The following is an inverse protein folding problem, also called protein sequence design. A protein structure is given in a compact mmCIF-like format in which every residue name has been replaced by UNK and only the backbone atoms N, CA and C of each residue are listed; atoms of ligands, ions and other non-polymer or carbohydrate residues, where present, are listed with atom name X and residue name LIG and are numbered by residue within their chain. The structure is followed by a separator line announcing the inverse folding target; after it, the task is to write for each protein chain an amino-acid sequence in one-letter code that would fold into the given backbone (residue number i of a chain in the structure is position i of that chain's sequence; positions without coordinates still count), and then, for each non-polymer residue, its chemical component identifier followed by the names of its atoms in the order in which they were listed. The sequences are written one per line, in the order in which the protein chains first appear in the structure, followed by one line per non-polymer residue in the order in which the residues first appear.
data_IF_239342483081
#
_entry.id   IF_239342483081
#
_cell.length_a   1.000
_cell.length_b   1.000
_cell.length_c   1.000
_cell.angle_alpha   90.00
_cell.angle_beta   90.00
_cell.angle_gamma   90.00
#
_symmetry.space_group_name_H-M   'P 1'
#
loop_
_entity.id
_entity.type
_entity.pdbx_description
1 polymer ?
#
# COMPACT_ATOMS: atom_id res chain seq x y z
N UNK A 1 -0.82 -21.22 -19.04
CA UNK A 1 0.51 -20.62 -18.31
C UNK A 1 0.95 -22.26 -17.73
N UNK A 2 2.58 -21.79 -17.74
CA UNK A 2 3.25 -22.62 -17.07
C UNK A 2 3.13 -22.51 -15.49
N UNK A 3 2.49 -24.18 -15.22
CA UNK A 3 2.75 -24.35 -13.61
C UNK A 3 3.22 -23.35 -12.47
N UNK A 4 4.51 -23.51 -12.76
CA UNK A 4 5.84 -22.89 -12.08
C UNK A 4 6.13 -21.51 -12.34
N UNK A 5 4.86 -20.56 -12.92
CA UNK A 5 5.10 -19.06 -12.51
C UNK A 5 3.71 -18.24 -12.13
N UNK A 6 3.80 -17.64 -11.57
CA UNK A 6 2.24 -17.03 -10.79
C UNK A 6 2.50 -15.22 -11.33
N UNK A 7 1.50 -14.97 -12.52
CA UNK A 7 1.79 -13.59 -12.26
C UNK A 7 1.04 -13.28 -10.93
N UNK A 8 1.86 -12.53 -10.32
CA UNK A 8 1.54 -11.61 -9.03
C UNK A 8 1.11 -10.35 -9.16
N UNK A 9 1.53 -9.74 -10.11
CA UNK A 9 1.22 -8.11 -10.89
C UNK A 9 1.41 -7.94 -11.82
N UNK A 10 0.45 -7.06 -12.22
CA UNK A 10 0.36 -6.71 -13.91
C UNK A 10 0.72 -5.00 -13.64
N UNK A 11 1.52 -4.72 -15.13
CA UNK A 11 1.17 -3.01 -14.76
C UNK A 11 1.56 -2.82 -16.45
N UNK A 12 1.13 -1.67 -17.15
CA UNK A 12 0.34 -1.03 -18.30
C UNK A 12 0.68 0.48 -18.50
N UNK A 13 1.04 0.93 -19.65
CA UNK A 13 1.44 2.12 -19.53
C UNK A 13 0.76 2.75 -20.86
N UNK A 14 0.16 3.75 -20.95
CA UNK A 14 -0.42 4.36 -22.31
C UNK A 14 -1.51 3.62 -22.56
N UNK A 15 -1.28 2.75 -24.08
CA UNK A 15 -2.79 1.77 -24.22
C UNK A 15 -2.85 0.40 -23.68
N UNK A 16 -1.29 0.47 -23.16
CA UNK A 16 -0.70 -0.45 -22.32
C UNK A 16 -1.89 -0.95 -20.95
N UNK A 17 -2.31 0.33 -20.94
CA UNK A 17 -3.28 -0.03 -19.62
C UNK A 17 -5.06 -0.62 -19.75
N UNK A 18 -4.61 -1.66 -21.16
CA UNK A 18 -5.45 -2.60 -20.98
C UNK A 18 -5.32 -3.60 -20.04
N UNK A 19 -3.84 -3.49 -19.60
CA UNK A 19 -4.24 -4.37 -18.31
C UNK A 19 -4.62 -4.55 -16.84
N UNK A 20 -5.84 -3.09 -17.32
CA UNK A 20 -6.94 -2.87 -15.83
C UNK A 20 -7.62 -4.52 -16.27
N UNK A 21 -8.18 -4.04 -17.27
CA UNK A 21 -9.48 -5.24 -17.45
C UNK A 21 -8.67 -6.71 -16.86
N UNK A 22 -7.36 -7.32 -18.38
CA UNK A 22 -6.45 -8.15 -17.66
C UNK A 22 -6.88 -8.66 -16.12
N UNK A 23 -6.34 -7.56 -15.58
CA UNK A 23 -6.15 -7.66 -13.54
C UNK A 23 -7.77 -7.85 -12.97
N UNK A 24 -8.64 -7.30 -13.84
CA UNK A 24 -9.64 -7.48 -13.16
C UNK A 24 -10.57 -8.38 -13.30
N UNK A 25 -9.91 -9.31 -14.71
CA UNK A 25 -10.56 -10.03 -15.10
C UNK A 25 -9.91 -11.54 -14.59
N UNK A 26 -8.53 -11.34 -13.95
CA UNK A 26 -7.99 -12.60 -13.72
C UNK A 26 -7.72 -12.21 -12.25
N UNK A 27 -8.25 -11.77 -11.54
CA UNK A 27 -8.18 -11.08 -10.43
C UNK A 27 -6.45 -10.99 -9.72
N UNK A 28 -5.87 -10.15 -10.65
CA UNK A 28 -4.70 -10.14 -10.49
C UNK A 28 -3.96 -8.34 -10.14
N UNK A 29 -3.43 -8.24 -8.96
CA UNK A 29 -3.27 -6.49 -8.39
C UNK A 29 -2.75 -5.72 -9.73
N UNK A 30 -3.03 -4.73 -10.18
CA UNK A 30 -2.77 -3.73 -11.32
C UNK A 30 -2.43 -2.50 -11.19
N UNK A 31 -1.23 -2.00 -11.27
CA UNK A 31 -0.53 -0.67 -11.81
C UNK A 31 -0.56 0.29 -12.92
N UNK A 32 -1.29 1.02 -13.37
CA UNK A 32 -0.77 1.48 -14.62
C UNK A 32 -0.97 2.90 -14.19
N UNK A 33 0.13 3.48 -15.60
CA UNK A 33 0.22 4.86 -15.69
C UNK A 33 -0.34 5.71 -17.00
N UNK A 34 -0.92 6.73 -16.89
CA UNK A 34 -1.25 7.85 -18.09
C UNK A 34 -2.21 6.82 -19.46
N UNK A 35 -2.90 6.11 -18.10
CA UNK A 35 -4.00 5.24 -19.09
C UNK A 35 -4.86 5.56 -20.12
N UNK A 36 -4.37 5.20 -21.31
CA UNK A 36 -5.28 5.81 -22.44
C UNK A 36 -6.71 4.49 -22.65
N UNK A 37 -7.19 4.24 -21.18
CA UNK A 37 -8.40 3.26 -20.93
C UNK A 37 -9.73 3.73 -20.44
N UNK A 38 -10.61 3.14 -20.88
CA UNK A 38 -11.88 3.59 -20.91
C UNK A 38 -12.64 2.66 -19.82
N UNK A 39 -12.96 3.28 -18.60
CA UNK A 39 -13.66 1.95 -17.40
C UNK A 39 -15.35 1.42 -18.12
N UNK A 40 -15.87 2.42 -19.16
CA UNK A 40 -17.06 1.58 -19.53
C UNK A 40 -16.60 0.30 -20.26
N UNK A 41 -15.81 0.13 -20.81
CA UNK A 41 -15.00 -1.33 -21.92
C UNK A 41 -15.18 -2.15 -20.82
N UNK A 42 -15.13 -1.97 -19.39
CA UNK A 42 -15.34 -3.41 -18.76
C UNK A 42 -16.34 -4.02 -18.52
N UNK A 43 -16.67 -5.52 -18.15
CA UNK A 43 -17.84 -5.78 -18.64
C UNK A 43 -18.61 -5.79 -17.05
N UNK A 44 -20.09 -6.09 -16.56
CA UNK A 44 -20.20 -5.73 -15.38
C UNK A 44 -19.45 -6.51 -14.15
N UNK A 45 -19.05 -7.81 -14.69
CA UNK A 45 -18.24 -8.73 -13.56
C UNK A 45 -16.94 -8.06 -13.36
N UNK A 46 -16.13 -7.20 -14.25
CA UNK A 46 -15.25 -6.83 -14.04
C UNK A 46 -14.93 -5.77 -13.38
N UNK A 47 -16.06 -4.59 -13.53
CA UNK A 47 -16.57 -3.13 -12.46
C UNK A 47 -16.47 -3.71 -11.28
N UNK A 48 -17.97 -4.62 -10.91
CA UNK A 48 -18.09 -5.43 -9.85
C UNK A 48 -17.07 -5.61 -9.09
N UNK A 49 -15.76 -6.15 -9.63
CA UNK A 49 -14.58 -6.96 -9.04
C UNK A 49 -14.00 -5.59 -8.48
N UNK A 50 -13.41 -4.65 -9.42
CA UNK A 50 -12.66 -3.50 -9.22
C UNK A 50 -13.53 -2.72 -7.78
N UNK A 51 -14.62 -2.33 -8.41
CA UNK A 51 -15.27 -1.59 -7.17
C UNK A 51 -15.72 -2.50 -5.63
N UNK A 52 -15.69 -3.70 -5.69
CA UNK A 52 -15.11 -4.70 -4.46
C UNK A 52 -13.91 -4.65 -4.14
N UNK A 53 -13.19 -4.51 -4.74
CA UNK A 53 -11.33 -4.73 -4.47
C UNK A 53 -10.82 -3.69 -5.21
N UNK A 54 -11.09 -2.29 -4.23
CA UNK A 54 -10.02 -0.85 -4.97
C UNK A 54 -8.85 -0.84 -4.91
N UNK A 55 -8.31 -1.82 -3.65
CA UNK A 55 -6.92 -1.60 -3.50
C UNK A 55 -5.64 -2.22 -4.40
N UNK A 56 -6.57 -3.26 -5.36
CA UNK A 56 -5.65 -3.75 -6.50
C UNK A 56 -5.77 -3.00 -7.31
N UNK A 57 -5.92 -2.26 -7.69
CA UNK A 57 -6.00 -1.55 -8.88
C UNK A 57 -5.76 -0.33 -8.68
N UNK A 58 -4.53 0.26 -9.27
CA UNK A 58 -4.11 2.09 -9.16
C UNK A 58 -3.67 2.06 -10.65
N UNK A 59 -4.30 3.55 -10.83
CA UNK A 59 -4.33 4.45 -12.10
C UNK A 59 -4.07 5.38 -11.86
N UNK A 60 -2.79 5.34 -12.30
CA UNK A 60 -1.79 6.95 -11.86
C UNK A 60 -1.88 7.63 -13.00
N UNK A 61 -2.21 8.79 -13.51
CA UNK A 61 -2.58 9.92 -13.97
C UNK A 61 -2.12 11.11 -13.88
N UNK A 62 -1.37 12.04 -14.86
CA UNK A 62 -1.29 13.32 -15.19
C UNK A 62 -2.32 13.98 -15.52
N UNK A 63 -3.07 15.33 -14.87
CA UNK A 63 -4.36 16.09 -14.80
C UNK A 63 -4.22 16.89 -16.66
N UNK A 64 -3.21 17.37 -17.28
CA UNK A 64 -3.01 17.88 -18.38
C UNK A 64 -2.28 16.75 -19.25
N UNK A 65 -1.87 15.93 -19.52
CA UNK A 65 -1.45 14.88 -20.49
C UNK A 65 -2.61 14.97 -21.28
N UNK A 66 -2.11 15.67 -23.11
CA UNK A 66 -2.66 15.92 -23.43
C UNK A 66 -3.34 14.19 -24.57
N UNK A 67 -2.29 13.44 -24.47
CA UNK A 67 -2.74 12.03 -25.26
C UNK A 67 -3.94 11.16 -24.36
N UNK A 68 -3.88 11.33 -23.27
CA UNK A 68 -5.51 10.92 -22.41
C UNK A 68 -6.38 11.90 -22.81
N UNK A 69 -6.41 12.97 -22.19
CA UNK A 69 -7.22 13.99 -21.88
C UNK A 69 -8.31 13.61 -23.53
N UNK A 70 -7.79 13.95 -24.55
CA UNK A 70 -8.47 13.90 -25.80
C UNK A 70 -9.60 12.52 -25.83
N UNK A 71 -8.76 11.18 -25.54
CA UNK A 71 -9.10 9.97 -25.55
C UNK A 71 -9.98 9.44 -24.44
N UNK A 72 -9.75 10.21 -23.20
CA UNK A 72 -10.42 9.34 -21.87
C UNK A 72 -11.35 9.96 -21.56
N UNK A 73 -12.82 9.68 -21.39
CA UNK A 73 -13.69 10.15 -20.98
C UNK A 73 -13.88 10.17 -19.01
N UNK A 74 -12.98 9.58 -18.89
CA UNK A 74 -13.01 9.33 -17.10
C UNK A 74 -12.04 10.66 -16.42
N UNK A 75 -12.01 11.68 -16.97
CA UNK A 75 -11.59 13.03 -16.73
C UNK A 75 -12.85 13.63 -15.09
N UNK A 76 -12.06 14.12 -14.44
CA UNK A 76 -12.83 14.28 -12.59
C UNK A 76 -13.67 15.71 -13.22
N UNK A 77 -13.12 16.67 -14.17
CA UNK A 77 -13.96 17.67 -14.72
C UNK A 77 -15.03 17.29 -15.57
N UNK A 78 -15.32 16.08 -15.94
CA UNK A 78 -16.33 15.68 -17.30
C UNK A 78 -16.92 14.70 -16.36
N UNK A 79 -16.69 14.07 -15.24
CA UNK A 79 -17.60 12.85 -14.41
C UNK A 79 -18.69 13.76 -13.13
N UNK A 80 -19.74 13.93 -13.74
CA UNK A 80 -20.70 14.85 -12.78
C UNK A 80 -21.35 13.49 -11.80
N UNK A 81 -21.60 14.08 -10.48
CA UNK A 81 -21.52 13.40 -9.36
C UNK A 81 -23.39 12.93 -9.35
N UNK A 82 -24.18 12.84 -10.37
CA UNK A 82 -25.18 12.46 -9.75
C UNK A 82 -25.65 11.35 -10.97
N UNK A 83 -24.73 10.95 -11.91
CA UNK A 83 -25.16 9.88 -12.42
C UNK A 83 -23.64 8.78 -13.03
N UNK A 84 -23.08 9.35 -12.60
CA UNK A 84 -21.50 8.08 -12.91
C UNK A 84 -20.45 8.40 -11.55
N UNK A 85 -19.94 7.60 -10.90
CA UNK A 85 -19.15 7.50 -9.75
C UNK A 85 -17.94 7.59 -10.75
N UNK A 86 -17.17 8.38 -10.11
CA UNK A 86 -15.32 7.73 -10.61
C UNK A 86 -15.11 6.98 -9.96
N UNK A 87 -14.34 5.89 -10.51
CA UNK A 87 -13.30 4.88 -9.93
C UNK A 87 -12.65 5.42 -8.85
N UNK A 88 -12.95 4.81 -7.69
CA UNK A 88 -11.64 5.29 -6.32
C UNK A 88 -10.08 4.73 -6.84
N UNK A 89 -9.66 3.99 -8.07
CA UNK A 89 -8.84 3.77 -8.40
C UNK A 89 -7.80 4.48 -9.08
N UNK A 90 -8.15 5.56 -9.64
CA UNK A 90 -7.96 6.82 -10.27
C UNK A 90 -7.65 7.70 -9.41
N UNK A 91 -5.68 8.10 -9.54
CA UNK A 91 -4.99 9.03 -8.87
C UNK A 91 -4.35 9.76 -9.54
N UNK A 92 -5.31 11.18 -9.80
CA UNK A 92 -4.80 12.36 -10.65
C UNK A 92 -3.64 12.86 -10.26
N UNK A 93 -2.71 13.28 -10.62
CA UNK A 93 -1.39 14.52 -9.79
C UNK A 93 -1.15 15.61 -10.99
N UNK A 94 -1.01 16.64 -10.77
CA UNK A 94 -0.58 17.69 -11.58
C UNK A 94 0.51 17.26 -12.68
N UNK A 95 0.62 17.49 -13.80
CA UNK A 95 1.71 17.69 -14.91
C UNK A 95 1.09 17.27 -16.11
N UNK A 96 1.62 17.82 -17.28
CA UNK A 96 2.01 17.56 -18.56
C UNK A 96 1.60 16.42 -19.23
N UNK A 97 2.81 15.41 -18.33
CA UNK A 97 4.07 14.89 -19.33
C UNK A 97 3.00 13.49 -19.35
N UNK A 98 3.30 13.09 -21.01
CA UNK A 98 2.51 11.73 -20.98
C UNK A 98 3.94 10.44 -20.88
N UNK A 99 5.00 11.10 -20.41
CA UNK A 99 6.38 10.08 -20.60
C UNK A 99 6.74 9.36 -19.43
N UNK A 100 6.79 7.77 -19.47
CA UNK A 100 6.58 7.04 -18.56
C UNK A 100 7.79 7.57 -17.50
N UNK A 101 8.97 7.58 -17.95
CA UNK A 101 10.42 8.86 -17.60
C UNK A 101 10.09 9.44 -16.69
N UNK A 102 9.20 10.53 -16.47
CA UNK A 102 9.01 11.66 -15.98
C UNK A 102 7.84 11.27 -14.46
N UNK A 103 8.09 9.85 -13.79
CA UNK A 103 7.41 9.22 -12.81
C UNK A 103 8.35 9.02 -12.27
N UNK A 104 8.83 9.30 -11.09
CA UNK A 104 9.49 9.04 -10.14
C UNK A 104 9.22 7.66 -9.26
N UNK A 105 9.93 7.00 -8.44
CA UNK A 105 10.23 5.94 -8.12
C UNK A 105 10.85 5.26 -7.13
N UNK A 106 10.31 5.11 -6.00
CA UNK A 106 10.95 4.89 -4.63
C UNK A 106 11.97 3.12 -5.01
N UNK A 107 13.49 3.09 -5.17
CA UNK A 107 13.89 2.09 -5.69
C UNK A 107 13.98 1.09 -4.82
N UNK A 108 13.52 0.82 -3.67
CA UNK A 108 13.07 -0.22 -2.36
C UNK A 108 11.96 -1.02 -2.77
N UNK A 109 10.95 0.02 -3.07
CA UNK A 109 9.61 -0.45 -3.03
C UNK A 109 8.93 -0.48 -3.90
N UNK A 110 9.24 0.15 -5.01
CA UNK A 110 9.14 0.15 -6.58
C UNK A 110 7.62 0.83 -6.71
N UNK A 111 7.38 1.89 -5.76
CA UNK A 111 6.47 2.87 -5.72
C UNK A 111 6.27 3.96 -5.90
N UNK A 112 5.64 4.73 -6.69
CA UNK A 112 5.44 6.27 -7.10
C UNK A 112 5.68 7.09 -5.77
N UNK A 113 6.50 8.10 -6.22
CA UNK A 113 6.71 8.94 -4.82
C UNK A 113 6.07 10.59 -5.53
N UNK A 114 6.14 10.98 -4.49
CA UNK A 114 6.13 12.54 -4.37
C UNK A 114 7.39 13.06 -5.02
N UNK A 115 7.69 13.70 -6.30
CA UNK A 115 9.24 14.34 -6.60
C UNK A 115 9.54 15.33 -5.51
N UNK A 116 9.23 15.24 -4.40
CA UNK A 116 9.51 15.86 -3.41
C UNK A 116 8.90 15.64 -2.16
N UNK A 117 10.31 15.19 -1.69
CA UNK A 117 10.82 14.15 -0.53
C UNK A 117 10.82 12.78 -0.61
N UNK A 118 10.34 12.19 -1.39
CA UNK A 118 10.25 10.95 -1.77
C UNK A 118 9.36 9.87 -0.88
N UNK A 119 7.85 10.90 -0.84
CA UNK A 119 6.83 10.17 0.10
C UNK A 119 5.83 9.38 -1.16
N UNK A 120 5.72 8.01 -0.83
CA UNK A 120 4.56 7.34 -1.32
C UNK A 120 3.54 7.74 -1.83
N UNK A 121 2.93 7.87 -3.28
CA UNK A 121 1.99 8.59 -3.68
C UNK A 121 0.69 7.87 -2.81
N UNK A 122 0.88 6.65 -2.52
CA UNK A 122 -0.46 5.31 -1.87
C UNK A 122 0.53 4.69 -1.04
N UNK A 123 0.11 4.93 0.14
CA UNK A 123 0.47 3.86 1.20
C UNK A 123 0.71 2.87 0.65
N UNK A 124 1.77 2.20 1.25
CA UNK A 124 2.35 0.35 1.40
C UNK A 124 1.42 -0.61 1.90
N UNK A 125 0.48 0.22 2.93
CA UNK A 125 -0.61 -0.76 3.32
C UNK A 125 -1.69 -0.88 2.10
N UNK A 126 -1.93 0.03 1.22
CA UNK A 126 -2.81 -0.53 0.34
C UNK A 126 -2.33 -1.96 -0.90
N UNK A 127 -0.89 -1.76 -0.73
CA UNK A 127 -0.06 -2.84 -1.51
C UNK A 127 -0.41 -4.28 -0.94
N UNK A 128 -0.20 -4.10 0.84
CA UNK A 128 -0.24 -5.14 1.27
C UNK A 128 -1.43 -5.87 1.43
N UNK A 129 -2.35 -4.93 1.55
CA UNK A 129 -4.15 -5.26 1.64
C UNK A 129 -4.73 -6.39 0.24
N UNK A 130 -4.09 -5.25 -0.69
CA UNK A 130 -4.22 -5.80 -2.23
C UNK A 130 -3.64 -7.61 -2.79
N UNK A 131 -2.22 -7.58 -2.13
CA UNK A 131 -1.78 -8.88 -1.60
C UNK A 131 -2.87 -9.58 -1.09
N UNK A 132 -2.79 -9.43 0.27
CA UNK A 132 -4.07 -10.43 0.73
C UNK A 132 -5.63 -10.35 0.22
N UNK A 133 -6.22 -9.77 -0.63
CA UNK A 133 -7.02 -9.68 -1.39
C UNK A 133 -6.81 -11.18 -2.50
N UNK A 134 -5.66 -10.72 -3.22
CA UNK A 134 -5.16 -11.99 -4.11
C UNK A 134 -4.84 -13.35 -4.10
N UNK A 135 -4.22 -13.18 -2.34
CA UNK A 135 -4.27 -14.77 -1.67
C UNK A 135 -5.66 -15.30 -1.30
N UNK A 136 -6.19 -14.58 -1.00
CA UNK A 136 -7.56 -15.37 -0.15
C UNK A 136 -8.48 -15.62 -1.62
N UNK A 137 -8.03 -14.93 -2.99
CA UNK A 137 -8.72 -15.11 -3.85
C UNK A 137 -8.18 -16.48 -4.54
N UNK A 138 -7.10 -16.83 -4.83
CA UNK A 138 -6.13 -18.02 -4.60
C UNK A 138 -6.97 -19.55 -4.17
N UNK A 139 -6.91 -18.83 -2.59
CA UNK A 139 -6.93 -20.11 -1.67
C UNK A 139 -8.57 -20.54 -1.70
N UNK A 140 -9.69 -19.31 -2.48
CA UNK A 140 -11.08 -19.68 -2.31
C UNK A 140 -10.86 -20.47 -4.10
N UNK A 141 -10.69 -20.09 -4.68
CA UNK A 141 -10.59 -21.03 -5.57
C UNK A 141 -10.15 -22.50 -5.35
N UNK A 142 -8.54 -22.95 -5.07
CA UNK A 142 -8.34 -23.63 -4.76
C UNK A 142 -9.39 -24.28 -3.58
N UNK A 143 -10.18 -24.03 -2.62
CA UNK A 143 -10.66 -24.41 -1.64
C UNK A 143 -12.13 -24.99 -2.57
N UNK A 144 -12.49 -24.61 -3.42
CA UNK A 144 -13.70 -24.58 -4.90
C UNK A 144 -13.14 -26.13 -5.30
N UNK A 145 -11.86 -26.25 -6.10
CA UNK A 145 -11.45 -27.49 -6.59
C UNK A 145 -11.08 -28.67 -5.74
N UNK A 146 -11.30 -28.64 -4.99
CA UNK A 146 -11.32 -29.57 -3.55
C UNK A 146 -12.53 -29.94 -3.48
N UNK A 147 -13.92 -29.35 -3.14
CA UNK A 147 -14.56 -29.71 -2.79
C UNK A 147 -15.15 -29.98 -3.68
N UNK A 148 -14.76 -30.56 -4.68
CA UNK A 148 -15.79 -31.10 -5.51
C UNK A 148 -16.31 -32.91 -5.50
N UNK A 149 -15.23 -33.61 -4.27
CA UNK A 149 -15.71 -34.73 -3.95
C UNK A 149 -16.21 -34.54 -2.55
N UNK A 150 -16.61 -33.48 -2.06
CA UNK A 150 -16.63 -33.67 -0.44
C UNK A 150 -15.23 -33.17 0.65
N UNK A 151 -15.71 -32.47 1.57
CA UNK A 151 -14.43 -31.99 2.79
C UNK A 151 -15.04 -32.83 4.07
N UNK A 152 -13.59 -33.74 4.19
CA UNK A 152 -13.64 -34.34 5.59
C UNK A 152 -13.86 -33.57 6.44
N UNK A 153 -14.16 -33.56 8.19
CA UNK A 153 -13.58 -33.02 9.27
C UNK A 153 -12.43 -32.17 9.34
N UNK A 154 -11.27 -33.18 9.24
CA UNK A 154 -10.40 -33.04 9.22
C UNK A 154 -9.91 -32.37 7.49
N UNK A 155 -10.25 -31.99 6.94
CA UNK A 155 -9.83 -31.36 5.45
C UNK A 155 -10.64 -29.53 5.90
N UNK A 156 -11.33 -29.99 7.03
CA UNK A 156 -12.41 -28.50 7.11
C UNK A 156 -11.20 -27.58 8.21
N UNK A 157 -10.53 -28.46 9.10
CA UNK A 157 -9.87 -28.02 10.20
C UNK A 157 -8.72 -27.43 9.19
N UNK A 158 -8.19 -28.18 8.42
CA UNK A 158 -6.86 -27.66 7.56
C UNK A 158 -6.97 -25.93 7.13
N UNK A 159 -8.35 -26.07 6.03
CA UNK A 159 -8.71 -24.94 5.32
C UNK A 159 -8.85 -23.84 6.05
N UNK A 160 -9.52 -23.51 7.58
CA UNK A 160 -9.67 -22.95 8.39
C UNK A 160 -7.93 -22.34 8.82
N UNK A 161 -7.57 -23.26 9.07
CA UNK A 161 -5.99 -22.91 9.35
C UNK A 161 -5.09 -22.09 8.35
N UNK A 162 -5.43 -22.50 6.99
CA UNK A 162 -4.86 -22.08 5.89
C UNK A 162 -5.52 -20.30 5.74
N UNK A 163 -6.57 -20.89 5.82
CA UNK A 163 -7.18 -19.04 5.64
C UNK A 163 -6.82 -18.41 6.73
N UNK A 164 -6.63 -18.93 7.74
CA UNK A 164 -5.89 -18.33 9.18
C UNK A 164 -4.97 -17.74 9.18
N UNK A 165 -3.89 -18.54 8.44
CA UNK A 165 -2.41 -18.15 7.76
C UNK A 165 -2.41 -16.86 7.01
N UNK A 166 -3.08 -17.13 5.95
CA UNK A 166 -3.65 -15.99 4.80
C UNK A 166 -3.62 -14.49 5.87
N UNK A 167 -5.13 -14.72 6.82
CA UNK A 167 -5.26 -13.64 7.30
C UNK A 167 -4.39 -13.21 8.06
N UNK A 168 -3.80 -13.64 9.08
CA UNK A 168 -2.56 -13.37 9.83
C UNK A 168 -1.29 -12.98 9.41
N UNK A 169 -0.84 -13.46 8.55
CA UNK A 169 -0.09 -13.08 7.62
C UNK A 169 -0.06 -11.80 7.55
N UNK A 170 -1.18 -11.26 6.23
CA UNK A 170 -1.68 -10.31 6.13
C UNK A 170 -1.62 -9.20 6.84
N UNK A 171 -2.28 -9.28 7.69
CA UNK A 171 -2.44 -8.33 8.70
C UNK A 171 -1.44 -7.72 9.65
N UNK A 172 -0.63 -8.81 9.96
CA UNK A 172 0.83 -8.37 10.27
C UNK A 172 1.48 -7.62 9.34
N UNK A 173 1.81 -8.09 7.88
CA UNK A 173 2.57 -7.26 7.13
C UNK A 173 2.06 -5.86 6.83
N UNK A 174 0.27 -5.79 6.68
CA UNK A 174 -0.34 -4.52 6.46
C UNK A 174 0.09 -3.62 8.13
N UNK A 175 -0.04 -4.46 8.81
CA UNK A 175 0.18 -3.04 10.53
C UNK A 175 1.32 -3.16 10.26
N UNK A 176 2.96 -3.90 10.24
CA UNK A 176 4.61 -3.40 9.94
C UNK A 176 4.08 -2.58 8.96
N UNK A 177 3.92 -2.62 8.08
CA UNK A 177 4.32 -1.63 6.79
C UNK A 177 3.34 -0.08 7.42
N UNK A 178 2.52 -0.22 7.53
CA UNK A 178 1.93 1.32 8.00
C UNK A 178 2.99 1.67 9.21
N UNK A 179 3.11 0.84 10.38
CA UNK A 179 4.41 1.10 11.60
C UNK A 179 5.71 1.83 11.10
N UNK A 180 5.88 1.48 9.93
CA UNK A 180 7.46 1.65 9.21
C UNK A 180 7.40 2.76 8.06
N UNK A 181 6.24 2.80 7.40
CA UNK A 181 6.04 4.37 6.96
C UNK A 181 5.99 5.07 7.91
N UNK A 182 5.35 5.07 8.98
CA UNK A 182 5.12 6.14 10.30
C UNK A 182 5.90 6.69 10.81
N UNK A 183 6.71 5.21 11.25
CA UNK A 183 8.43 5.71 11.45
C UNK A 183 9.19 6.52 10.51
N UNK A 184 9.26 6.67 9.40
CA UNK A 184 10.36 6.57 8.07
C UNK A 184 9.53 8.01 8.19
N UNK A 185 8.49 8.66 8.26
CA UNK A 185 7.82 10.19 8.21
C UNK A 185 8.05 10.74 9.45
N UNK A 186 8.43 10.37 10.79
CA UNK A 186 8.47 11.04 12.41
C UNK A 186 10.09 10.82 11.78
N UNK A 187 10.88 9.83 11.30
CA UNK A 187 12.32 10.38 11.10
C UNK A 187 12.76 11.53 10.50
N UNK A 188 11.81 11.28 9.01
CA UNK A 188 12.08 12.70 8.14
C UNK A 188 11.55 13.94 9.08
N UNK A 189 10.42 14.12 9.21
CA UNK A 189 9.82 15.50 9.95
C UNK A 189 10.82 16.36 10.86
N UNK A 190 11.29 15.15 11.79
CA UNK A 190 12.05 15.24 13.01
C UNK A 190 13.63 16.28 12.24
N UNK A 191 14.38 15.22 11.00
CA UNK A 191 15.02 16.07 10.55
C UNK A 191 15.14 17.49 10.21
N UNK A 192 14.04 17.05 8.99
CA UNK A 192 13.97 18.52 8.30
C UNK A 192 13.30 19.85 9.52
N UNK A 193 12.98 19.53 10.66
CA UNK A 193 12.77 20.39 11.55
C UNK A 193 14.08 21.24 12.52
N UNK A 194 14.84 19.85 12.47
CA UNK A 194 16.28 19.96 12.74
C UNK A 194 17.09 21.38 12.18
N UNK A 195 16.80 20.95 10.91
CA UNK A 195 17.45 21.81 9.49
C UNK A 195 17.04 23.34 9.41
N UNK A 196 15.62 23.27 9.98
CA UNK A 196 14.89 24.21 9.87
C UNK A 196 15.75 25.29 11.25
N UNK A 197 15.55 24.30 12.35
CA UNK A 197 15.80 25.63 13.37
C UNK A 197 17.76 25.43 13.50
N UNK A 198 18.54 24.97 12.89
CA UNK A 198 19.37 25.25 12.77
C UNK A 198 19.64 26.51 11.73
N UNK A 199 19.07 27.07 10.78
CA UNK A 199 18.94 27.88 9.94
C UNK A 199 18.97 29.42 10.61
N UNK A 200 18.33 29.68 11.87
CA UNK A 200 18.01 29.87 12.36
C UNK A 200 19.33 31.07 12.64
N UNK A 201 19.65 32.70 12.39
CA UNK A 201 21.18 32.85 12.50
C UNK A 201 21.08 33.65 13.98
N UNK A 202 20.89 33.90 14.98
CA UNK A 202 20.77 34.80 16.23
C UNK A 202 21.73 35.68 16.22
N UNK A 203 23.02 35.61 15.57
CA UNK A 203 24.08 36.63 14.93
C UNK A 203 23.74 37.82 14.07
N UNK A 204 22.97 37.48 13.09
CA UNK A 204 22.50 38.50 12.46
C UNK A 204 22.07 40.30 13.32
N UNK A 205 21.63 39.87 14.20
CA UNK A 205 21.55 41.13 15.14
C UNK A 205 23.05 41.73 15.98
N UNK A 206 23.08 43.14 14.88
CA UNK A 206 24.61 42.73 15.86
C UNK A 206 24.40 44.04 17.17
N UNK A 207 23.39 44.40 16.89
CA UNK A 207 23.20 45.52 18.21
C UNK A 207 23.03 44.95 19.41
N UNK A 208 23.25 43.49 19.77
CA UNK A 208 22.79 42.70 20.69
C UNK A 208 23.92 41.52 21.03
N UNK A 209 24.35 41.34 21.89
CA UNK A 209 25.09 40.52 22.03
C UNK A 209 24.29 38.74 21.55
N UNK A 210 24.60 37.97 21.03
CA UNK A 210 24.29 36.41 20.69
C UNK A 210 22.98 36.11 21.76
N UNK A 211 23.48 36.01 23.43
CA UNK A 211 22.49 35.30 24.18
C UNK A 211 21.43 35.98 24.64
N UNK A 212 21.14 37.73 24.28
CA UNK A 212 20.35 38.34 24.10
C UNK A 212 19.08 38.45 23.40
N UNK A 213 19.56 38.27 21.53
CA UNK A 213 18.93 37.96 20.87
C UNK A 213 18.20 36.66 21.25
N UNK A 214 18.85 35.26 21.25
CA UNK A 214 18.52 34.21 21.79
C UNK A 214 17.27 34.43 23.07
N UNK A 215 17.29 35.53 24.04
CA UNK A 215 16.67 35.52 25.24
C UNK A 215 15.02 36.27 24.66
N UNK A 216 15.80 37.06 23.83
CA UNK A 216 14.04 37.68 23.21
C UNK A 216 13.32 36.95 22.11
N UNK A 217 13.81 35.94 21.30
CA UNK A 217 13.28 34.95 20.68
C UNK A 217 12.44 34.43 21.70
N UNK A 218 13.59 33.22 22.92
CA UNK A 218 12.55 32.27 23.93
C UNK A 218 11.57 33.54 24.48
N UNK A 219 11.16 34.49 24.92
CA UNK A 219 10.95 35.37 25.69
C UNK A 219 8.86 35.69 24.21
N UNK A 220 8.88 34.98 23.23
CA UNK A 220 8.14 35.13 22.22
C UNK A 220 7.59 33.04 22.06
N UNK A 221 8.43 32.54 23.41
CA UNK A 221 8.06 30.74 23.07
C UNK A 221 9.13 30.49 21.90
N UNK A 222 10.13 31.17 20.97
CA UNK A 222 10.80 30.15 20.22
C UNK A 222 11.99 29.71 21.05
N UNK A 223 11.83 28.84 21.30
CA UNK A 223 13.05 27.70 21.85
C UNK A 223 12.95 26.50 21.42
N UNK A 224 14.37 26.05 21.25
CA UNK A 224 14.32 24.44 21.24
C UNK A 224 13.56 23.58 21.96
N UNK A 225 13.43 23.51 22.98
CA UNK A 225 12.41 22.32 23.61
C UNK A 225 10.96 22.95 23.37
N UNK A 226 10.16 23.95 22.57
CA UNK A 226 9.47 24.03 22.19
C UNK A 226 9.24 23.31 20.76
N UNK A 227 10.49 23.80 19.74
CA UNK A 227 10.30 23.54 18.85
C UNK A 227 10.37 21.93 18.35
N UNK A 228 11.16 21.84 18.74
CA UNK A 228 11.98 20.76 18.65
C UNK A 228 11.54 19.30 19.95
N UNK A 229 11.99 19.70 21.07
CA UNK A 229 12.30 18.14 21.73
C UNK A 229 10.68 18.27 21.67
N UNK A 230 9.47 19.43 21.89
CA UNK A 230 8.27 19.08 21.85
C UNK A 230 7.86 18.19 20.67
N UNK A 231 7.85 18.50 19.63
CA UNK A 231 7.73 17.57 18.77
C UNK A 231 8.50 16.21 18.30
N UNK A 232 9.36 16.08 18.76
CA UNK A 232 9.98 14.70 18.76
C UNK A 232 9.14 13.62 19.85
N UNK A 233 8.73 14.35 20.77
CA UNK A 233 7.86 13.46 21.95
C UNK A 233 6.64 13.10 21.52
N UNK A 234 6.27 14.11 20.34
CA UNK A 234 4.59 13.84 19.82
C UNK A 234 4.61 12.76 18.90
N UNK A 235 5.62 12.97 18.05
CA UNK A 235 6.36 12.07 17.17
C UNK A 235 6.51 10.74 17.36
N UNK A 236 7.55 10.72 18.43
CA UNK A 236 7.94 9.58 19.27
C UNK A 236 6.73 8.64 19.66
N UNK A 237 5.42 9.48 20.30
CA UNK A 237 4.42 9.01 20.48
C UNK A 237 3.90 8.09 19.87
N UNK A 238 3.48 8.91 18.69
CA UNK A 238 2.71 8.38 17.22
C UNK A 238 3.49 7.18 16.97
N UNK A 239 4.68 7.23 16.82
CA UNK A 239 5.52 6.12 16.08
C UNK A 239 5.05 4.95 17.27
N UNK A 240 4.77 4.99 18.40
CA UNK A 240 5.10 3.99 19.61
C UNK A 240 3.45 3.63 19.19
N UNK A 241 2.60 3.87 19.51
CA UNK A 241 1.28 4.18 18.97
C UNK A 241 1.03 3.39 17.82
N UNK A 242 1.57 3.08 16.43
CA UNK A 242 1.88 2.32 15.60
C UNK A 242 2.54 1.08 15.78
N UNK A 243 3.26 1.20 15.83
CA UNK A 243 4.49 -0.34 16.38
C UNK A 243 3.74 -1.23 17.44
N UNK A 244 2.75 -1.00 18.29
CA UNK A 244 2.28 -1.59 19.10
C UNK A 244 1.23 -2.32 18.53
N UNK A 245 0.49 -2.10 17.98
CA UNK A 245 -0.44 -3.26 17.10
C UNK A 245 0.23 -3.91 15.88
N UNK A 246 1.23 -3.94 15.36
CA UNK A 246 2.01 -4.19 14.68
C UNK A 246 3.02 -5.60 15.21
N UNK A 247 3.29 -4.97 16.32
CA UNK A 247 4.00 -5.93 17.21
C UNK A 247 3.03 -7.37 17.67
N UNK A 248 2.20 -6.67 18.03
CA UNK A 248 0.83 -7.52 18.48
C UNK A 248 0.27 -8.55 17.42
N UNK A 249 0.47 -8.26 15.76
CA UNK A 249 -0.38 -8.55 14.79
C UNK A 249 1.10 -9.50 14.52
N UNK A 250 2.23 -9.37 14.58
CA UNK A 250 3.66 -10.39 14.34
C UNK A 250 3.50 -11.24 15.44
N UNK A 251 2.90 -10.97 16.61
CA UNK A 251 3.07 -12.48 17.65
C UNK A 251 2.18 -13.16 17.48
N UNK A 252 0.47 -12.51 16.86
CA UNK A 252 -0.73 -13.71 16.58
C UNK A 252 -0.21 -14.27 15.47
N UNK A 253 0.37 -13.78 14.29
CA UNK A 253 0.89 -14.62 13.12
C UNK A 253 1.74 -15.28 13.44
N UNK A 254 2.86 -15.65 14.45
CA UNK A 254 3.94 -16.18 14.84
C UNK A 254 2.84 -17.66 15.75
N UNK A 255 2.06 -16.91 16.79
CA UNK A 255 1.64 -18.20 17.57
C UNK A 255 0.44 -18.97 16.82
N UNK A 256 -0.53 -18.45 15.66
CA UNK A 256 -0.99 -18.96 14.43
C UNK A 256 -0.35 -20.16 13.50
N UNK A 257 0.93 -19.98 12.79
CA UNK A 257 1.98 -20.64 12.25
C UNK A 257 2.61 -22.02 13.11
N UNK A 258 2.85 -21.62 14.88
CA UNK A 258 3.35 -22.57 15.10
C UNK A 258 2.01 -23.85 15.51
N UNK A 259 0.81 -23.16 15.73
CA UNK A 259 -0.28 -24.31 16.09
C UNK A 259 -0.65 -24.83 14.62
N UNK A 260 -0.64 -23.86 13.70
CA UNK A 260 -0.65 -24.77 12.33
C UNK A 260 0.40 -25.62 11.78
N UNK A 261 1.51 -26.11 11.87
CA UNK A 261 2.27 -26.19 12.34
C UNK A 261 2.14 -27.55 13.08
N UNK A 262 2.17 -27.82 14.14
CA UNK A 262 1.79 -28.88 15.02
C UNK A 262 0.54 -29.43 14.87
N UNK A 263 -1.02 -29.05 14.36
CA UNK A 263 -1.91 -29.48 13.63
C UNK A 263 -1.25 -30.64 12.38
N UNK A 264 -0.82 -29.73 11.48
CA UNK A 264 -0.27 -30.76 10.54
C UNK A 264 0.93 -31.70 10.82
N UNK A 265 1.64 -31.51 12.01
CA UNK A 265 2.70 -32.58 11.96
C UNK A 265 1.74 -34.07 12.88
N UNK A 266 0.64 -33.96 13.46
CA UNK A 266 -0.06 -34.71 14.12
C UNK A 266 -0.62 -35.71 12.90
N UNK A 267 -0.78 -35.10 11.80
CA UNK A 267 -1.44 -35.97 10.51
C UNK A 267 -0.67 -35.81 9.22
N UNK A 268 0.47 -37.57 8.71
CA UNK A 268 1.09 -37.61 8.50
C UNK A 268 0.97 -37.60 6.69
N UNK A 269 -0.43 -38.07 7.02
CA UNK A 269 -1.09 -38.40 5.28
C UNK A 269 -1.55 -36.74 4.62
N UNK A 270 -1.89 -36.02 5.37
CA UNK A 270 -2.43 -34.59 5.08
C UNK A 270 -1.69 -33.25 5.52
N UNK A 271 -0.22 -33.63 6.13
CA UNK A 271 0.87 -32.88 6.15
C UNK A 271 1.66 -33.13 4.74
N UNK A 272 1.22 -33.92 3.70
CA UNK A 272 2.35 -34.19 2.47
C UNK A 272 1.32 -33.95 1.24
N UNK A 273 -0.11 -33.50 1.57
CA UNK A 273 -1.09 -32.28 1.10
C UNK A 273 -0.32 -31.29 1.85
N UNK A 274 -0.63 -30.71 2.61
CA UNK A 274 -0.25 -29.16 3.04
C UNK A 274 0.23 -28.70 2.83
N UNK A 275 1.85 -29.35 2.23
CA UNK A 275 3.19 -28.98 2.39
C UNK A 275 3.08 -29.00 0.74
N UNK A 276 2.39 -29.42 -0.21
CA UNK A 276 1.85 -29.08 -1.71
C UNK A 276 0.96 -28.07 -1.67
N UNK A 277 0.12 -28.18 -0.73
CA UNK A 277 -0.65 -26.36 -0.86
C UNK A 277 0.28 -25.14 -0.45
N UNK A 278 0.88 -25.51 0.35
CA UNK A 278 1.64 -23.93 0.68
C UNK A 278 2.77 -24.09 -0.42
N UNK A 279 3.16 -24.87 -1.42
CA UNK A 279 3.92 -24.53 -2.59
C UNK A 279 2.97 -24.02 -3.73
N UNK A 280 1.78 -24.37 -3.64
CA UNK A 280 0.73 -24.06 -4.88
C UNK A 280 0.29 -23.01 -4.56
N UNK A 281 0.38 -21.79 -3.25
CA UNK A 281 0.10 -20.76 -2.92
C UNK A 281 1.17 -19.56 -3.66
#
# INVERSE_FOLDING_TARGET
MDPRYEVSQLSGYSQGSYMLKVGAKYHIPTTTFNAWFYYLSLSNEEKAFIDKNPAMFIDYRRKSDNVVVINDFNHPEWFNKSFLKMPDTIYWLDGTSHNIDDWEFDPVTGQVVDGKGGKPLISGVYRAYANSLREMAHYKDLKSKWSSGGISSSEEIYLDAAQGSILSSSMATAARTGADEVSALAKNANQELQEIWSKIDFTSYTALAPYEVESLFASQGITQAQFIDTFQAETDQIVAKMNAPAQAFEQLDKQLQEVIEKTVATDTQFAKEFRQWKAEM
#
